data_IF_154133243157
#
_entry.id   IF_154133243157
#
_cell.length_a   1.000
_cell.length_b   1.000
_cell.length_c   1.000
_cell.angle_alpha   90.00
_cell.angle_beta   90.00
_cell.angle_gamma   90.00
#
_symmetry.space_group_name_H-M   'P 1'
#
loop_
_entity.id
_entity.type
_entity.pdbx_description
1 polymer ?
#
# COMPACT_ATOMS: atom_id res chain seq x y z
N UNK A 1 26.92 6.49 -7.83
CA UNK A 1 25.52 6.73 -8.13
C UNK A 1 25.34 8.23 -7.44
N UNK A 2 25.66 8.77 -6.09
CA UNK A 2 25.71 9.78 -5.59
C UNK A 2 25.33 11.09 -6.87
N UNK A 3 26.40 11.19 -7.76
CA UNK A 3 27.12 11.94 -8.25
C UNK A 3 25.77 12.26 -9.49
N UNK A 4 25.63 11.00 -9.95
CA UNK A 4 24.71 10.72 -11.22
C UNK A 4 23.42 11.49 -11.08
N UNK A 5 22.60 10.54 -9.44
CA UNK A 5 21.41 10.96 -8.99
C UNK A 5 21.37 12.90 -8.77
N UNK A 6 22.12 13.42 -8.48
CA UNK A 6 22.71 14.92 -8.21
C UNK A 6 22.71 15.33 -9.08
N UNK A 7 23.44 15.33 -10.42
CA UNK A 7 22.97 15.75 -11.51
C UNK A 7 21.27 15.36 -12.49
N UNK A 8 20.86 14.54 -12.06
CA UNK A 8 19.62 14.30 -12.76
C UNK A 8 18.55 14.61 -12.15
N UNK A 9 18.70 15.14 -10.66
CA UNK A 9 17.77 16.13 -9.65
C UNK A 9 17.91 17.56 -10.06
N UNK A 10 19.33 18.21 -10.56
CA UNK A 10 19.32 19.26 -11.17
C UNK A 10 18.70 19.64 -12.06
N UNK A 11 18.64 18.59 -13.52
CA UNK A 11 18.18 18.94 -14.74
C UNK A 11 16.62 18.44 -14.59
N UNK A 12 15.85 17.86 -14.04
CA UNK A 12 14.23 17.12 -13.72
C UNK A 12 13.90 18.19 -12.58
N UNK A 13 12.84 19.26 -13.24
CA UNK A 13 12.13 20.28 -11.62
C UNK A 13 11.24 19.22 -10.87
N UNK A 14 10.87 19.76 -9.83
CA UNK A 14 9.86 19.05 -8.95
C UNK A 14 10.29 17.11 -8.78
N UNK A 15 11.60 16.75 -8.94
CA UNK A 15 12.13 15.71 -8.87
C UNK A 15 12.60 15.81 -7.22
N UNK A 16 12.44 14.06 -6.74
CA UNK A 16 13.22 14.31 -5.30
C UNK A 16 13.68 12.28 -5.29
N UNK A 17 14.72 12.40 -4.79
CA UNK A 17 15.38 11.24 -4.25
C UNK A 17 15.46 10.71 -3.18
N UNK A 18 14.35 9.86 -3.36
CA UNK A 18 14.22 8.67 -1.79
C UNK A 18 15.35 7.58 -1.63
N UNK A 19 16.30 7.71 -0.50
CA UNK A 19 17.11 6.50 -0.46
C UNK A 19 17.02 5.07 -0.48
N UNK A 20 16.14 4.57 -0.84
CA UNK A 20 15.68 2.93 -1.07
C UNK A 20 17.07 2.02 -1.40
N UNK A 21 17.45 2.06 -1.37
CA UNK A 21 18.79 1.21 -2.26
C UNK A 21 19.65 1.44 -0.93
N UNK A 22 20.41 2.93 -0.77
CA UNK A 22 21.35 2.93 1.17
C UNK A 22 20.12 2.12 2.19
N UNK A 23 19.14 2.17 2.07
CA UNK A 23 18.26 1.60 3.25
C UNK A 23 18.55 0.25 2.72
N UNK A 24 18.43 -0.24 1.61
CA UNK A 24 18.56 -1.92 1.83
C UNK A 24 20.30 -1.92 2.06
N UNK A 25 21.25 -1.65 1.46
CA UNK A 25 22.76 -1.63 1.28
C UNK A 25 23.00 -1.80 2.79
N UNK A 26 23.11 -0.60 3.72
CA UNK A 26 23.55 -0.11 4.93
C UNK A 26 22.42 -0.39 5.88
N UNK A 27 21.01 -0.23 6.08
CA UNK A 27 20.36 -0.97 7.55
C UNK A 27 19.73 -2.27 7.37
N UNK A 28 19.27 -2.81 6.14
CA UNK A 28 18.70 -3.93 5.95
C UNK A 28 19.52 -5.08 5.14
N UNK A 29 21.12 -4.76 5.36
CA UNK A 29 22.09 -5.78 4.76
C UNK A 29 21.94 -7.20 5.51
N UNK A 30 21.22 -7.55 6.32
CA UNK A 30 21.35 -8.95 6.94
C UNK A 30 20.97 -9.75 6.31
N UNK A 31 20.77 -11.09 6.32
CA UNK A 31 20.58 -12.10 5.15
C UNK A 31 18.45 -12.24 5.59
N UNK A 32 18.40 -11.98 6.91
CA UNK A 32 16.71 -12.16 7.54
C UNK A 32 15.98 -11.08 6.65
N UNK A 33 16.67 -10.02 5.79
CA UNK A 33 15.72 -9.44 4.96
C UNK A 33 16.06 -9.40 3.61
N UNK A 34 16.26 -10.78 3.20
CA UNK A 34 16.24 -11.64 2.06
C UNK A 34 15.36 -12.43 2.25
N UNK A 35 14.82 -12.38 0.67
CA UNK A 35 13.88 -14.01 0.69
C UNK A 35 14.57 -15.12 0.04
N UNK A 36 14.59 -16.58 0.38
CA UNK A 36 14.96 -17.37 0.33
C UNK A 36 16.16 -17.38 -0.89
N UNK A 37 15.62 -16.89 -2.11
CA UNK A 37 16.88 -16.62 -2.90
C UNK A 37 17.92 -16.06 -3.02
N UNK A 38 17.52 -15.06 -1.69
CA UNK A 38 19.03 -14.28 -0.99
C UNK A 38 19.13 -13.20 -1.82
N UNK A 39 18.38 -12.23 -2.35
CA UNK A 39 18.72 -11.35 -3.81
C UNK A 39 17.19 -10.33 -3.45
N UNK A 40 16.14 -10.73 -3.81
CA UNK A 40 14.84 -10.17 -3.28
C UNK A 40 14.67 -9.52 -2.10
N UNK A 41 14.17 -8.65 -1.56
CA UNK A 41 13.87 -8.04 -0.20
C UNK A 41 12.43 -9.37 0.53
N UNK A 42 12.73 -9.55 1.57
CA UNK A 42 11.84 -10.11 2.47
C UNK A 42 11.09 -8.98 2.34
N UNK A 43 9.66 -9.60 2.68
CA UNK A 43 7.94 -9.03 3.06
C UNK A 43 8.92 -8.05 4.21
N UNK A 44 9.14 -8.22 5.06
CA UNK A 44 9.61 -7.50 6.43
C UNK A 44 10.72 -6.07 6.02
N UNK A 45 11.44 -6.22 5.06
CA UNK A 45 12.43 -5.59 4.33
C UNK A 45 11.53 -4.53 3.60
N UNK A 46 10.64 -5.39 2.47
CA UNK A 46 9.61 -4.27 2.21
C UNK A 46 8.97 -3.15 2.96
N UNK A 47 8.11 -4.30 4.14
CA UNK A 47 7.23 -3.02 4.88
C UNK A 47 8.23 -2.00 5.71
N UNK A 48 9.01 -1.77 5.99
CA UNK A 48 10.42 -1.25 6.41
C UNK A 48 10.74 -0.26 5.37
N UNK A 49 10.70 -0.42 4.40
CA UNK A 49 11.36 0.58 2.99
C UNK A 49 9.89 1.51 2.85
N UNK A 50 8.63 1.13 2.74
CA UNK A 50 7.41 1.58 2.75
C UNK A 50 7.58 2.57 3.95
N UNK A 51 7.33 2.11 5.35
CA UNK A 51 7.01 3.15 6.39
C UNK A 51 8.09 4.60 6.25
N UNK A 52 9.44 3.98 6.12
CA UNK A 52 10.85 5.27 5.59
C UNK A 52 9.57 6.23 4.42
N UNK A 53 9.67 5.65 3.47
CA UNK A 53 8.60 6.48 2.21
C UNK A 53 7.66 7.42 2.55
N UNK A 54 6.82 6.14 3.22
CA UNK A 54 5.31 6.95 3.92
C UNK A 54 6.11 8.37 4.94
N UNK A 55 7.28 7.89 5.84
CA UNK A 55 7.32 8.84 6.24
C UNK A 55 8.02 10.35 5.71
N UNK A 56 8.69 9.89 4.91
CA UNK A 56 9.66 11.32 3.66
C UNK A 56 8.86 11.64 3.00
N UNK A 57 7.51 11.29 2.60
CA UNK A 57 7.07 11.58 1.54
C UNK A 57 5.69 12.23 1.29
N UNK A 58 4.93 11.23 2.74
CA UNK A 58 3.66 11.59 2.30
C UNK A 58 3.33 12.56 3.35
N UNK A 59 2.13 13.07 3.70
CA UNK A 59 1.61 13.81 4.22
C UNK A 59 0.94 12.90 5.49
N UNK A 60 0.56 13.06 7.09
CA UNK A 60 -0.05 12.65 8.27
C UNK A 60 -1.31 12.12 7.13
N UNK A 61 -2.38 13.19 7.22
CA UNK A 61 -3.36 13.06 6.03
C UNK A 61 -3.12 11.72 4.99
N UNK A 62 -2.53 11.80 4.13
CA UNK A 62 -2.03 10.70 3.16
C UNK A 62 -1.73 9.21 3.85
N UNK A 63 -0.98 9.20 4.97
CA UNK A 63 -0.93 8.03 5.76
C UNK A 63 -1.78 7.19 6.70
N UNK A 64 -3.23 8.25 6.86
CA UNK A 64 -4.77 8.02 7.70
C UNK A 64 -5.16 7.15 6.87
N UNK A 65 -4.93 8.01 5.31
CA UNK A 65 -5.54 7.04 4.10
C UNK A 65 -5.14 6.00 3.51
N UNK A 66 -4.09 6.33 3.72
CA UNK A 66 -3.03 4.92 2.85
C UNK A 66 -3.51 4.04 4.08
N UNK A 67 -3.42 4.29 5.35
CA UNK A 67 -3.57 2.92 6.50
C UNK A 67 -5.46 2.81 6.25
N UNK A 68 -6.13 3.35 6.03
CA UNK A 68 -8.06 3.01 5.64
C UNK A 68 -7.98 2.18 4.64
N UNK A 69 -7.38 2.62 3.17
CA UNK A 69 -7.47 1.93 2.41
C UNK A 69 -7.22 0.23 2.00
N UNK A 70 -5.82 0.48 3.21
CA UNK A 70 -5.28 -0.90 3.24
C UNK A 70 -5.95 -1.98 4.04
N UNK A 71 -6.45 -1.60 5.08
CA UNK A 71 -7.71 -1.97 5.97
C UNK A 71 -8.83 -2.48 4.99
N UNK A 72 -9.48 -1.95 4.63
CA UNK A 72 -10.40 -2.38 3.50
C UNK A 72 -10.32 -3.08 2.59
N UNK A 73 -8.83 -2.89 1.45
CA UNK A 73 -8.66 -4.30 0.60
C UNK A 73 -8.10 -5.63 1.98
N UNK A 74 -7.85 -5.27 3.02
CA UNK A 74 -7.66 -6.76 3.97
C UNK A 74 -8.96 -7.38 4.16
N UNK A 75 -9.93 -6.49 4.47
CA UNK A 75 -11.38 -6.92 4.62
C UNK A 75 -11.82 -7.33 3.15
N UNK A 76 -11.83 -6.78 2.27
CA UNK A 76 -12.06 -7.62 0.85
C UNK A 76 -11.53 -8.93 0.44
N UNK A 77 -10.30 -9.37 0.85
CA UNK A 77 -9.70 -10.39 0.97
C UNK A 77 -9.74 -11.19 0.95
N UNK A 78 -10.18 -11.14 2.55
CA UNK A 78 -11.19 -12.31 3.91
C UNK A 78 -12.17 -13.63 2.71
N UNK A 79 -11.67 -14.61 3.28
CA UNK A 79 -12.70 -15.83 2.59
C UNK A 79 -13.88 -16.32 3.73
N UNK A 80 -14.81 -16.10 3.40
CA UNK A 80 -16.69 -16.51 4.26
C UNK A 80 -15.87 -17.96 4.34
N UNK A 81 -16.17 -18.42 6.11
CA UNK A 81 -16.72 -19.31 5.87
C UNK A 81 -18.11 -20.06 5.58
N UNK A 82 -19.09 -19.59 5.70
CA UNK A 82 -20.31 -19.46 5.53
C UNK A 82 -21.04 -18.23 4.79
N UNK A 83 -20.74 -18.13 3.40
CA UNK A 83 -20.45 -17.35 2.20
C UNK A 83 -22.59 -17.23 2.27
N UNK A 84 -23.55 -17.94 2.64
CA UNK A 84 -24.92 -17.64 2.85
C UNK A 84 -25.54 -17.04 4.47
N UNK A 85 -24.89 -17.23 4.90
CA UNK A 85 -25.13 -16.48 6.40
C UNK A 85 -25.34 -14.85 6.10
N UNK A 86 -26.24 -14.33 7.04
CA UNK A 86 -27.14 -13.10 7.23
C UNK A 86 -25.76 -12.14 7.56
N UNK A 87 -25.03 -12.61 8.37
CA UNK A 87 -23.58 -12.15 9.08
C UNK A 87 -22.75 -11.36 7.83
N UNK A 88 -22.66 -12.23 6.74
CA UNK A 88 -21.75 -12.52 5.91
C UNK A 88 -22.15 -11.39 5.07
N UNK A 89 -23.32 -12.00 4.25
CA UNK A 89 -24.28 -10.50 3.56
C UNK A 89 -24.29 -9.07 4.20
N UNK A 90 -24.60 -8.86 5.74
CA UNK A 90 -24.00 -7.28 6.17
C UNK A 90 -22.66 -7.10 6.23
N UNK A 91 -22.23 -8.22 6.62
CA UNK A 91 -20.46 -8.04 5.85
C UNK A 91 -19.98 -7.05 4.46
N UNK A 92 -20.27 -7.78 3.68
CA UNK A 92 -20.44 -7.69 2.25
C UNK A 92 -21.15 -6.07 2.24
N UNK A 93 -22.22 -5.40 2.52
CA UNK A 93 -23.07 -4.28 2.27
C UNK A 93 -21.90 -3.52 3.54
N UNK A 94 -21.81 -3.81 4.33
CA UNK A 94 -20.30 -2.87 5.32
C UNK A 94 -18.88 -2.48 4.65
N UNK A 95 -18.70 -3.17 3.27
CA UNK A 95 -17.10 -2.85 2.80
C UNK A 95 -17.93 -1.67 1.87
N UNK A 96 -19.33 -2.27 0.77
CA UNK A 96 -20.02 -1.58 -0.48
C UNK A 96 -19.91 -0.26 0.25
N UNK A 97 -20.34 0.04 1.66
CA UNK A 97 -20.82 1.30 2.00
C UNK A 97 -18.81 2.09 2.44
N UNK A 98 -18.19 1.29 2.56
CA UNK A 98 -16.83 1.86 2.84
C UNK A 98 -15.93 2.33 1.66
N UNK A 99 -16.07 1.47 0.60
CA UNK A 99 -15.80 2.03 -0.68
C UNK A 99 -16.53 3.16 -1.40
N UNK A 100 -17.37 2.91 -1.28
CA UNK A 100 -18.85 4.03 -1.69
C UNK A 100 -18.02 5.69 -1.18
N UNK A 101 -18.33 5.58 0.37
CA UNK A 101 -17.82 7.03 1.17
C UNK A 101 -16.10 7.17 0.79
N UNK A 102 -15.20 6.60 0.49
CA UNK A 102 -13.99 6.44 -0.26
C UNK A 102 -14.11 7.42 -1.42
N UNK A 103 -14.74 6.45 -1.92
CA UNK A 103 -14.58 7.32 -3.49
C UNK A 103 -15.41 8.60 -3.36
N UNK A 104 -16.43 8.98 -2.52
CA UNK A 104 -16.89 10.02 -2.68
C UNK A 104 -15.86 10.77 -1.77
N UNK A 105 -15.14 10.59 -0.53
CA UNK A 105 -14.30 11.83 -0.17
C UNK A 105 -13.27 11.70 -0.76
N UNK A 106 -12.74 10.70 -1.56
CA UNK A 106 -11.37 11.04 -2.45
C UNK A 106 -11.95 10.67 -4.24
N UNK A 107 -12.20 11.97 -4.68
CA UNK A 107 -12.87 11.16 -6.24
C UNK A 107 -12.00 11.00 -7.32
N UNK A 108 -10.58 11.57 -6.79
CA UNK A 108 -9.42 11.35 -7.35
C UNK A 108 -8.55 9.72 -7.41
N UNK A 109 -9.35 9.09 -6.74
CA UNK A 109 -8.88 7.92 -6.13
C UNK A 109 -10.36 6.67 -6.92
N UNK A 110 -9.93 5.92 -7.92
CA UNK A 110 -10.33 4.78 -8.65
C UNK A 110 -10.96 3.59 -7.12
N UNK A 111 -12.02 2.59 -7.40
CA UNK A 111 -12.26 1.77 -6.13
C UNK A 111 -12.88 0.94 -7.44
N UNK A 112 -13.05 1.04 -8.94
CA UNK A 112 -13.40 0.02 -9.50
C UNK A 112 -14.01 -0.87 -9.37
N UNK A 113 -12.28 -1.53 -9.51
CA UNK A 113 -11.72 -2.81 -8.86
C UNK A 113 -12.44 -3.89 -7.91
N UNK A 114 -12.48 -2.68 -6.46
CA UNK A 114 -12.82 -2.84 -5.10
C UNK A 114 -14.57 -3.35 -5.56
N UNK A 115 -15.12 -2.37 -6.33
CA UNK A 115 -16.63 -2.71 -6.34
C UNK A 115 -17.19 -4.01 -7.15
N UNK A 116 -16.53 -4.04 -8.21
CA UNK A 116 -16.36 -5.25 -8.87
C UNK A 116 -16.30 -6.71 -8.40
N UNK A 117 -15.37 -6.52 -7.71
CA UNK A 117 -14.98 -7.61 -6.46
C UNK A 117 -16.13 -7.81 -6.05
N UNK A 118 -16.67 -6.52 -5.29
CA UNK A 118 -17.86 -6.78 -4.06
C UNK A 118 -18.85 -7.06 -4.78
N UNK A 119 -19.52 -6.83 -6.27
CA UNK A 119 -21.06 -7.29 -6.59
C UNK A 119 -20.28 -8.83 -6.84
N UNK A 120 -19.61 -9.19 -7.31
CA UNK A 120 -18.94 -10.78 -7.54
C UNK A 120 -19.38 -11.81 -6.22
N UNK A 121 -19.31 -11.46 -4.90
CA UNK A 121 -19.43 -11.69 -3.69
C UNK A 121 -20.63 -11.33 -2.80
N UNK A 122 -21.69 -10.33 -3.74
CA UNK A 122 -23.01 -10.04 -3.22
C UNK A 122 -24.06 -11.42 -3.90
#
# INVERSE_FOLDING_TARGET
>A
MFCAVNSLLKKVENSYYFPAFELVMDELRDYRFYNEDMVHPSDLAVEYIIERFEEALLTSESIQLSARIKSMLNALRHRPLFPESESYRKFVEGCFREVNQLQNEHPQISFEEELNVLKNKA
#
